data_IF_706458813201
#
_entry.id   IF_706458813201
#
_cell.length_a   1.000
_cell.length_b   1.000
_cell.length_c   1.000
_cell.angle_alpha   90.00
_cell.angle_beta   90.00
_cell.angle_gamma   90.00
#
_symmetry.space_group_name_H-M   'P 1'
#
loop_
_entity.id
_entity.type
_entity.pdbx_description
1 polymer ?
#
# COMPACT_ATOMS: atom_id res chain seq x y z
N UNK A 1 18.01 7.59 13.73
CA UNK A 1 16.88 7.67 12.34
C UNK A 1 16.75 8.59 11.45
N UNK A 2 17.40 8.79 10.78
CA UNK A 2 17.14 10.06 10.07
C UNK A 2 15.46 10.49 9.43
N UNK A 3 15.10 11.90 9.96
CA UNK A 3 13.80 12.22 9.20
C UNK A 3 13.47 11.67 8.10
N UNK A 4 12.48 11.75 7.68
CA UNK A 4 11.65 11.63 6.47
C UNK A 4 11.67 12.59 5.54
N UNK A 5 12.51 12.81 4.36
CA UNK A 5 12.09 13.83 3.65
C UNK A 5 10.64 14.53 3.66
N UNK A 6 10.37 15.39 2.90
CA UNK A 6 9.03 15.48 2.31
C UNK A 6 8.59 14.71 1.44
N UNK A 7 9.90 15.00 0.35
CA UNK A 7 9.51 13.42 -0.74
C UNK A 7 9.28 12.24 -0.31
N UNK A 8 10.21 11.78 0.86
CA UNK A 8 9.54 10.07 0.94
C UNK A 8 8.18 10.37 1.78
N UNK A 9 8.03 11.40 2.17
CA UNK A 9 6.44 11.58 3.09
C UNK A 9 5.50 11.16 1.95
N UNK A 10 5.62 11.97 0.85
CA UNK A 10 4.94 12.05 -0.61
C UNK A 10 4.69 10.46 -1.17
N UNK A 11 5.85 10.07 -1.04
CA UNK A 11 6.12 8.62 -1.83
C UNK A 11 5.14 7.93 -1.31
N UNK A 12 5.53 7.57 0.75
CA UNK A 12 4.70 6.82 1.37
C UNK A 12 2.73 7.07 1.26
N UNK A 13 2.59 8.29 1.10
CA UNK A 13 1.38 8.65 0.94
C UNK A 13 0.62 8.08 -0.23
N UNK A 14 1.41 8.11 -1.51
CA UNK A 14 1.01 7.53 -2.33
C UNK A 14 0.65 6.05 -2.58
N UNK A 15 1.83 5.60 -1.95
CA UNK A 15 2.11 3.49 -1.71
C UNK A 15 0.06 3.30 -0.75
N UNK A 16 0.31 3.92 0.08
CA UNK A 16 -0.77 3.86 1.17
C UNK A 16 -2.54 4.02 0.20
N UNK A 17 -2.14 4.96 -0.22
CA UNK A 17 -3.29 5.58 -1.37
C UNK A 17 -3.78 4.18 -2.25
N UNK A 18 -3.01 3.81 -3.06
CA UNK A 18 -2.55 2.85 -3.63
C UNK A 18 -2.78 1.62 -3.27
N UNK A 19 -2.59 1.05 -1.93
CA UNK A 19 -3.09 0.18 -1.13
C UNK A 19 -4.99 -0.03 -0.99
N UNK A 20 -5.15 0.96 -0.38
CA UNK A 20 -6.05 1.07 -0.46
C UNK A 20 -7.15 0.96 -1.20
N UNK A 21 -6.91 1.97 -2.28
CA UNK A 21 -7.78 1.54 -3.71
C UNK A 21 -7.54 0.06 -4.54
N UNK A 22 -6.74 -0.51 -4.50
CA UNK A 22 -6.58 -2.13 -5.04
C UNK A 22 -7.66 -2.59 -4.20
N UNK A 23 -7.53 -2.57 -2.71
CA UNK A 23 -8.18 -3.31 -2.00
C UNK A 23 -9.61 -2.76 -2.27
N UNK A 24 -10.04 -1.31 -2.60
CA UNK A 24 -11.54 -1.07 -2.46
C UNK A 24 -11.91 -2.05 -3.71
N UNK A 25 -11.36 -1.91 -4.91
CA UNK A 25 -11.73 -2.44 -6.14
C UNK A 25 -11.75 -4.05 -5.98
N UNK A 26 -11.65 -4.67 -4.91
CA UNK A 26 -12.25 -6.04 -4.51
C UNK A 26 -13.25 -5.89 -3.45
N UNK A 27 -14.02 -4.91 -3.57
CA UNK A 27 -15.52 -5.04 -2.88
C UNK A 27 -15.06 -5.30 -1.12
N UNK A 28 -13.96 -5.18 -0.42
CA UNK A 28 -14.08 -5.70 0.72
C UNK A 28 -13.34 -4.83 1.54
N UNK A 29 -14.14 -5.03 2.70
CA UNK A 29 -13.27 -3.73 4.20
C UNK A 29 -12.37 -4.57 4.51
N UNK A 30 -11.19 -3.57 5.25
CA UNK A 30 -10.06 -3.99 5.47
C UNK A 30 -10.28 -5.01 6.73
N UNK A 31 -11.34 -5.64 7.16
CA UNK A 31 -11.40 -6.79 8.11
C UNK A 31 -11.83 -7.53 6.93
N UNK A 32 -12.91 -7.65 5.95
CA UNK A 32 -12.70 -8.66 5.27
C UNK A 32 -11.85 -9.08 4.38
N UNK A 33 -10.86 -8.20 3.94
CA UNK A 33 -9.22 -7.95 2.84
C UNK A 33 -8.69 -9.34 3.70
N UNK A 34 -8.26 -8.78 5.19
CA UNK A 34 -7.67 -9.44 5.95
C UNK A 34 -8.22 -10.89 6.64
N UNK A 35 -9.41 -10.79 6.91
CA UNK A 35 -10.22 -12.26 7.24
C UNK A 35 -9.55 -13.15 5.78
N UNK A 36 -10.30 -12.91 4.52
CA UNK A 36 -9.70 -13.58 3.20
C UNK A 36 -8.55 -13.53 2.98
N UNK A 37 -7.37 -13.35 3.61
CA UNK A 37 -6.12 -13.69 3.33
C UNK A 37 -5.16 -13.87 4.40
N UNK A 38 -5.92 -14.43 5.41
CA UNK A 38 -5.39 -14.82 6.24
C UNK A 38 -3.89 -14.22 7.24
N UNK A 39 -4.33 -12.66 7.48
CA UNK A 39 -3.63 -11.97 7.70
C UNK A 39 -4.49 -10.78 8.86
N UNK A 40 -3.48 -10.37 9.90
CA UNK A 40 -3.81 -9.88 10.68
C UNK A 40 -4.63 -8.30 10.21
N UNK A 41 -5.67 -7.65 10.39
CA UNK A 41 -6.49 -6.75 10.43
C UNK A 41 -5.07 -5.37 10.65
N UNK A 42 -4.75 -5.44 11.37
CA UNK A 42 -3.50 -4.38 11.73
C UNK A 42 -2.54 -4.31 10.79
N UNK A 43 -2.54 -5.38 9.99
CA UNK A 43 -1.48 -4.61 8.84
C UNK A 43 -1.97 -4.37 7.94
N UNK A 44 -2.97 -4.60 7.58
CA UNK A 44 -3.79 -3.70 6.74
C UNK A 44 -4.17 -2.61 7.43
N UNK A 45 -4.32 -2.26 8.13
CA UNK A 45 -4.67 -0.87 8.54
C UNK A 45 -3.21 -0.36 8.53
N UNK A 46 -1.97 -0.97 9.01
CA UNK A 46 -0.96 0.00 8.83
C UNK A 46 0.10 0.10 7.31
N UNK A 47 -0.60 -0.44 6.68
CA UNK A 47 -0.41 -0.51 5.27
C UNK A 47 -0.96 0.67 4.51
N UNK A 48 -2.48 0.88 4.77
CA UNK A 48 -2.93 1.67 4.18
C UNK A 48 -3.15 2.88 5.61
N UNK A 49 -1.98 3.67 6.47
CA UNK A 49 -1.71 4.49 6.93
C UNK A 49 -1.33 5.32 6.42
N UNK A 50 -1.67 6.69 6.61
CA UNK A 50 -1.36 8.08 5.85
C UNK A 50 -0.31 8.73 7.00
N UNK A 51 -1.03 8.16 8.51
CA UNK A 51 -0.26 8.81 9.20
C UNK A 51 1.18 8.29 10.63
N UNK A 52 1.49 7.20 10.07
CA UNK A 52 2.70 6.99 10.30
C UNK A 52 3.90 7.42 9.84
N UNK A 53 4.49 7.24 10.99
CA UNK A 53 6.26 7.60 10.18
C UNK A 53 7.25 6.59 9.20
N UNK A 54 6.56 5.79 8.77
CA UNK A 54 6.79 4.52 8.54
C UNK A 54 6.17 3.92 7.04
N UNK A 55 6.98 4.31 5.89
CA UNK A 55 6.23 3.67 4.61
C UNK A 55 6.24 2.21 4.89
N UNK A 56 5.58 1.47 4.01
CA UNK A 56 5.34 0.28 3.33
C UNK A 56 6.58 -0.52 2.79
N UNK A 57 7.57 -1.24 3.26
CA UNK A 57 8.36 -2.04 2.41
C UNK A 57 8.43 -2.46 1.00
N UNK A 58 9.28 -2.34 0.14
CA UNK A 58 9.17 -3.40 -1.23
C UNK A 58 8.34 -4.70 -1.21
N UNK A 59 8.89 -5.35 -0.05
CA UNK A 59 8.15 -6.80 0.74
C UNK A 59 7.09 -6.90 0.70
N UNK A 60 6.46 -6.32 1.50
CA UNK A 60 5.16 -5.77 1.70
C UNK A 60 4.27 -5.87 0.75
N UNK A 61 4.73 -4.58 -0.06
CA UNK A 61 4.57 -4.23 -1.09
C UNK A 61 3.81 -5.65 -2.43
N UNK A 62 4.95 -5.87 -2.23
CA UNK A 62 5.13 -7.91 -3.32
C UNK A 62 3.36 -8.66 -2.72
N UNK A 63 3.46 -8.95 -1.39
CA UNK A 63 2.96 -10.11 -0.33
C UNK A 63 1.71 -9.21 -0.91
N UNK A 64 1.35 -8.18 -0.65
CA UNK A 64 -0.16 -7.37 -1.21
C UNK A 64 -0.26 -7.65 -2.48
N UNK A 65 0.89 -7.67 -3.17
CA UNK A 65 0.42 -7.82 -4.53
C UNK A 65 -0.21 -9.20 -4.85
N UNK A 66 0.29 -10.44 -4.29
CA UNK A 66 0.27 -11.84 -4.27
C UNK A 66 -1.28 -11.68 -3.69
N UNK A 67 -1.64 -10.84 -3.05
CA UNK A 67 -3.21 -11.36 -2.67
C UNK A 67 -3.80 -11.10 -3.46
N UNK A 68 -3.71 -9.93 -4.37
CA UNK A 68 -4.60 -9.43 -5.71
C UNK A 68 -4.38 -10.47 -6.83
N UNK A 69 -3.25 -10.84 -7.05
CA UNK A 69 -2.62 -11.87 -8.10
C UNK A 69 -2.24 -10.47 -9.38
N UNK A 70 -1.66 -9.79 -8.14
CA UNK A 70 -0.78 -8.28 -9.62
C UNK A 70 0.49 -8.82 -9.48
N UNK A 71 0.76 -7.66 -10.22
CA UNK A 71 2.43 -8.15 -10.07
C UNK A 71 3.32 -6.42 -9.54
N UNK A 72 4.33 -6.31 -9.20
CA UNK A 72 4.20 -4.87 -8.75
C UNK A 72 4.61 -3.90 -9.77
N UNK A 73 4.68 -4.55 -11.26
CA UNK A 73 4.64 -3.27 -11.78
C UNK A 73 3.12 -2.44 -12.26
N UNK A 74 2.08 -3.44 -12.25
CA UNK A 74 0.17 -3.11 -12.38
C UNK A 74 0.24 -2.36 -10.53
N UNK A 75 0.64 -2.65 -9.50
CA UNK A 75 0.87 -1.67 -8.79
C UNK A 75 1.58 -0.37 -8.74
N UNK A 76 2.37 -0.35 -9.70
CA UNK A 76 3.07 1.21 -9.96
C UNK A 76 2.61 1.32 -10.81
N UNK A 77 2.13 1.05 -12.07
CA UNK A 77 1.22 2.02 -13.23
C UNK A 77 -0.45 2.30 -12.49
N UNK A 78 0.32 3.15 -12.41
CA UNK A 78 -0.77 4.22 -11.99
C UNK A 78 -0.55 5.97 -12.02
N UNK A 79 -1.47 7.36 -12.28
CA UNK A 79 -0.74 8.38 -12.64
C UNK A 79 0.09 8.92 -11.77
N UNK A 80 -0.73 8.55 -10.57
CA UNK A 80 0.45 8.88 -8.94
C UNK A 80 1.93 8.88 -9.24
N UNK A 81 2.60 7.46 -9.56
CA UNK A 81 3.69 7.71 -9.77
C UNK A 81 4.18 8.09 -10.98
N UNK A 82 3.65 9.14 -12.17
CA UNK A 82 4.37 9.53 -13.48
C UNK A 82 4.99 11.01 -13.08
N UNK A 83 5.04 11.53 -12.09
CA UNK A 83 5.91 12.81 -12.04
C UNK A 83 6.99 12.96 -11.18
N UNK A 84 7.77 11.71 -11.22
CA UNK A 84 8.91 11.44 -10.19
C UNK A 84 10.10 11.40 -11.52
N UNK A 85 9.97 11.78 -12.45
CA UNK A 85 10.49 12.24 -13.46
C UNK A 85 11.16 13.20 -13.94
#
# INVERSE_FOLDING_TARGET
MAELTTEDTILQIKIAERIQFLRLKTGLSQTDFAQKHHIDRQVINRWESIKNKRGVTIYSIQKFCKMLDITLKDFFDDEKFNKDA
#
